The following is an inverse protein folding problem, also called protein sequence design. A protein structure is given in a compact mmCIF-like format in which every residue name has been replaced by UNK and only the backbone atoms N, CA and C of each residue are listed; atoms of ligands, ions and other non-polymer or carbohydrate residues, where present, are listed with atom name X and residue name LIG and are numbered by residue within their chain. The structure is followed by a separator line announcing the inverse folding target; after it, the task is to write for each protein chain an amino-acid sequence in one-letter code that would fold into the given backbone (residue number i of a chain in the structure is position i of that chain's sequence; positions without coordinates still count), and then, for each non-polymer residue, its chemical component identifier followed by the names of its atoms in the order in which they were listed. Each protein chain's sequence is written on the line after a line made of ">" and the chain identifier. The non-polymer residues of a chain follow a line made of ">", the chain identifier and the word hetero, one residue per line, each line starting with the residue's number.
data_IF_393519170554
#
_entry.id   IF_393519170554
#
_cell.length_a   1.000
_cell.length_b   1.000
_cell.length_c   1.000
_cell.angle_alpha   90.00
_cell.angle_beta   90.00
_cell.angle_gamma   90.00
#
_symmetry.space_group_name_H-M   'P 1'
#
loop_
_entity.id
_entity.type
_entity.pdbx_description
1 polymer ?
#
# COMPACT_ATOMS: atom_id res chain seq x y z
N UNK A 1 -10.15 -21.55 -16.73
CA UNK A 1 -9.57 -19.72 -16.80
C UNK A 1 -9.12 -20.07 -18.43
N UNK A 2 -9.74 -19.02 -19.04
CA UNK A 2 -8.68 -18.50 -20.70
C UNK A 2 -7.52 -18.71 -20.35
N UNK A 3 -6.37 -19.14 -21.31
CA UNK A 3 -5.26 -19.25 -21.01
C UNK A 3 -4.45 -17.57 -20.70
N UNK A 4 -4.95 -17.07 -22.07
CA UNK A 4 -4.62 -15.39 -22.18
C UNK A 4 -5.01 -14.88 -21.12
N UNK A 5 -6.02 -14.99 -20.28
CA UNK A 5 -6.30 -14.29 -19.20
C UNK A 5 -5.35 -14.75 -17.68
N UNK A 6 -4.56 -15.41 -18.00
CA UNK A 6 -3.63 -16.06 -16.71
C UNK A 6 -2.68 -15.40 -16.13
N UNK A 7 -2.11 -14.45 -16.96
CA UNK A 7 -1.05 -13.65 -16.39
C UNK A 7 -1.29 -12.46 -16.00
N UNK A 8 -2.49 -11.87 -15.93
CA UNK A 8 -2.99 -10.38 -15.87
C UNK A 8 -2.93 -10.32 -14.42
N UNK A 9 -3.23 -10.68 -13.09
CA UNK A 9 -3.10 -10.30 -11.85
C UNK A 9 -1.17 -10.17 -11.34
N UNK A 10 -1.10 -11.26 -12.27
CA UNK A 10 0.61 -10.98 -12.02
C UNK A 10 1.06 -9.78 -12.54
N UNK A 11 1.02 -9.62 -13.70
CA UNK A 11 1.16 -8.28 -14.54
C UNK A 11 0.88 -7.12 -13.79
N UNK A 12 -0.15 -7.16 -13.52
CA UNK A 12 -0.63 -6.03 -12.90
C UNK A 12 -0.08 -5.63 -10.84
N UNK A 13 0.70 -7.00 -10.46
CA UNK A 13 1.15 -6.91 -9.06
C UNK A 13 2.25 -6.53 -9.38
N UNK A 14 2.85 -6.64 -10.25
CA UNK A 14 4.41 -6.24 -10.68
C UNK A 14 4.89 -4.68 -10.79
N UNK A 15 3.91 -4.20 -11.77
CA UNK A 15 3.14 -2.66 -11.92
C UNK A 15 3.12 -2.06 -10.24
N UNK A 16 1.97 -3.02 -9.67
CA UNK A 16 2.09 -2.60 -8.50
C UNK A 16 2.94 -2.59 -7.36
N UNK A 17 3.74 -3.19 -7.19
CA UNK A 17 5.13 -2.89 -5.99
C UNK A 17 6.10 -1.65 -7.33
N UNK A 18 6.08 -1.39 -8.58
CA UNK A 18 6.80 -0.14 -9.03
C UNK A 18 5.89 0.87 -8.37
N UNK A 19 5.05 1.00 -8.53
CA UNK A 19 4.12 2.11 -7.91
C UNK A 19 3.87 2.28 -6.39
N UNK A 20 4.78 1.38 -5.39
CA UNK A 20 4.44 0.84 -3.79
C UNK A 20 5.81 1.08 -3.51
N UNK A 21 6.95 1.35 -4.21
CA UNK A 21 8.37 1.39 -4.11
C UNK A 21 8.64 3.24 -4.43
N UNK A 22 7.70 3.72 -4.82
CA UNK A 22 7.78 5.23 -5.28
C UNK A 22 6.99 5.95 -4.44
N UNK A 23 6.01 5.68 -3.83
CA UNK A 23 5.01 5.56 -2.77
C UNK A 23 5.70 5.94 -1.49
N UNK A 24 6.17 5.25 -1.12
CA UNK A 24 7.37 4.67 -0.04
C UNK A 24 8.43 6.03 -0.26
N UNK A 25 8.91 5.80 -1.24
CA UNK A 25 10.22 6.98 -1.21
C UNK A 25 9.34 8.61 -1.19
N UNK A 26 8.41 9.18 -2.30
CA UNK A 26 8.09 10.10 -1.76
C UNK A 26 7.52 10.71 -0.40
N UNK A 27 6.62 9.64 0.24
CA UNK A 27 6.17 9.19 1.46
C UNK A 27 7.03 9.97 2.58
N UNK A 28 8.66 9.22 2.52
CA UNK A 28 9.27 9.02 3.69
C UNK A 28 10.46 10.10 3.54
N UNK A 29 11.26 9.95 2.34
CA UNK A 29 12.56 10.40 1.89
C UNK A 29 11.74 12.11 1.34
N UNK A 30 11.52 13.09 2.01
CA UNK A 30 11.41 13.99 1.89
C UNK A 30 12.63 14.90 1.09
N UNK A 31 12.80 15.38 0.02
CA UNK A 31 13.63 16.65 -0.78
C UNK A 31 12.32 17.34 -1.03
N UNK A 32 13.02 18.82 0.11
CA UNK A 32 12.33 19.98 0.06
C UNK A 32 13.11 21.05 -0.84
N UNK A 33 13.78 20.17 -2.09
CA UNK A 33 14.29 20.91 -3.42
C UNK A 33 13.82 20.37 -4.50
N UNK A 34 12.54 19.61 -4.49
CA UNK A 34 11.85 19.36 -5.58
C UNK A 34 10.22 19.66 -5.32
N UNK A 35 9.78 20.39 -5.70
CA UNK A 35 8.49 20.84 -6.38
C UNK A 35 7.54 19.49 -6.31
N UNK A 36 6.38 19.86 -6.03
CA UNK A 36 5.68 18.57 -6.15
C UNK A 36 5.79 17.24 -5.36
N UNK A 37 6.85 16.84 -4.80
CA UNK A 37 7.07 15.79 -4.22
C UNK A 37 6.12 14.87 -3.57
N UNK A 38 5.04 15.86 -2.30
CA UNK A 38 4.34 15.63 -1.68
C UNK A 38 3.16 15.30 -2.40
N UNK A 39 2.87 16.22 -3.61
CA UNK A 39 1.66 15.66 -4.83
C UNK A 39 2.11 14.09 -5.22
N UNK A 40 3.03 13.83 -5.66
CA UNK A 40 3.53 12.95 -6.16
C UNK A 40 3.22 11.50 -4.61
N UNK A 41 3.80 11.41 -3.78
CA UNK A 41 3.50 10.42 -2.58
C UNK A 41 2.17 10.48 -3.20
N UNK A 42 0.92 11.32 -2.87
CA UNK A 42 -0.49 10.70 -2.78
C UNK A 42 -1.10 10.18 -3.92
N UNK A 43 0.02 10.72 -5.21
CA UNK A 43 -0.25 9.74 -6.48
C UNK A 43 0.12 8.37 -7.19
N UNK A 44 1.77 8.20 -6.33
CA UNK A 44 2.06 7.12 -6.08
C UNK A 44 1.41 5.98 -5.39
N UNK A 45 0.82 6.26 -3.89
CA UNK A 45 0.12 5.73 -3.03
C UNK A 45 -1.15 5.11 -3.57
N UNK A 46 -2.35 5.96 -4.23
CA UNK A 46 -3.29 6.04 -5.10
C UNK A 46 -3.31 4.60 -6.14
N UNK A 47 -2.21 5.33 -6.89
CA UNK A 47 -1.48 4.02 -8.12
C UNK A 47 -1.28 2.30 -7.72
N UNK A 48 -0.79 2.78 -6.73
CA UNK A 48 -0.32 1.35 -5.55
C UNK A 48 -1.55 0.30 -5.27
N UNK A 49 -2.03 1.51 -4.33
CA UNK A 49 -3.45 0.83 -4.39
C UNK A 49 -4.69 0.29 -5.47
N UNK A 50 -4.64 1.54 -6.35
CA UNK A 50 -5.84 0.63 -7.21
C UNK A 50 -5.02 -0.25 -8.01
N UNK A 51 -3.67 -0.38 -8.20
CA UNK A 51 -3.28 -1.61 -9.20
C UNK A 51 -3.29 -2.87 -8.12
N UNK A 52 -3.07 -2.89 -6.74
CA UNK A 52 -3.17 -4.06 -5.77
C UNK A 52 -4.86 -4.69 -5.13
N UNK A 53 -4.99 -3.39 -5.18
CA UNK A 53 -6.82 -4.20 -5.21
C UNK A 53 -6.95 -4.74 -6.71
N UNK A 54 -7.07 -4.67 -7.52
CA UNK A 54 -7.19 -5.01 -9.25
C UNK A 54 -6.06 -6.31 -8.91
N UNK A 55 -5.21 -6.37 -8.71
CA UNK A 55 -4.28 -7.48 -8.94
C UNK A 55 -5.00 -8.85 -8.04
N UNK A 56 -5.58 -8.43 -6.85
CA UNK A 56 -6.58 -9.10 -5.83
C UNK A 56 -7.57 -9.47 -6.44
N UNK A 57 -8.61 -8.39 -6.87
CA UNK A 57 -9.47 -8.88 -7.84
C UNK A 57 -9.89 -9.92 -9.11
N UNK A 58 -8.67 -9.47 -9.42
CA UNK A 58 -7.95 -10.04 -10.14
C UNK A 58 -7.41 -11.83 -10.14
N UNK A 59 -7.09 -12.36 -9.30
CA UNK A 59 -7.11 -13.63 -8.72
C UNK A 59 -7.90 -14.45 -8.54
N UNK A 60 -9.26 -13.76 -8.37
CA UNK A 60 -10.63 -14.77 -8.25
C UNK A 60 -11.18 -14.61 -9.62
N UNK A 61 -11.06 -13.62 -10.41
CA UNK A 61 -10.98 -14.06 -11.89
C UNK A 61 -10.49 -12.80 -12.78
N UNK A 62 -10.09 -12.58 -13.80
CA UNK A 62 -9.38 -12.01 -14.55
C UNK A 62 -9.92 -11.00 -14.99
N UNK A 63 -11.23 -11.03 -15.60
CA UNK A 63 -12.62 -10.53 -16.14
C UNK A 63 -13.13 -9.39 -15.38
N UNK A 64 -13.11 -9.92 -14.05
CA UNK A 64 -13.89 -8.75 -12.99
C UNK A 64 -13.50 -7.63 -12.64
N UNK A 65 -12.03 -7.13 -13.09
CA UNK A 65 -11.46 -6.07 -13.24
C UNK A 65 -12.26 -4.96 -14.32
N UNK A 66 -12.89 -5.53 -15.23
CA UNK A 66 -13.35 -4.85 -16.50
C UNK A 66 -14.58 -4.59 -16.76
N UNK A 67 -15.19 -3.09 -17.06
CA UNK A 67 -16.45 -2.83 -16.91
C UNK A 67 -17.77 -3.33 -18.09
N UNK A 68 -16.98 -3.43 -19.40
CA UNK A 68 -17.45 -3.48 -20.35
C UNK A 68 -17.46 -4.95 -20.80
N UNK A 69 -17.45 -5.77 -20.39
CA UNK A 69 -16.78 -6.94 -21.17
C UNK A 69 -17.38 -7.61 -22.44
N UNK A 70 -18.96 -6.85 -23.00
CA UNK A 70 -19.15 -7.56 -24.59
C UNK A 70 -18.84 -6.42 -25.47
N UNK A 71 -17.98 -5.25 -24.54
CA UNK A 71 -17.60 -4.61 -26.05
C UNK A 71 -15.88 -5.47 -26.05
N UNK A 72 -15.55 -6.59 -25.06
CA UNK A 72 -14.21 -7.52 -25.69
C UNK A 72 -14.65 -8.26 -26.93
N UNK A 73 -15.58 -8.48 -27.03
CA UNK A 73 -16.13 -8.85 -28.29
C UNK A 73 -15.61 -8.88 -29.78
N UNK A 74 -14.69 -9.48 -30.25
CA UNK A 74 -14.19 -9.11 -31.80
C UNK A 74 -15.07 -10.26 -32.35
N UNK A 75 -15.99 -9.87 -33.54
CA UNK A 75 -16.65 -10.77 -34.35
C UNK A 75 -15.88 -11.58 -35.22
N UNK A 76 -15.04 -11.24 -35.18
CA UNK A 76 -14.03 -11.60 -36.64
C UNK A 76 -13.06 -12.49 -35.88
N UNK A 77 -12.70 -12.97 -34.39
CA UNK A 77 -12.27 -13.74 -33.95
C UNK A 77 -12.79 -15.01 -33.28
N UNK A 78 -12.70 -16.09 -33.33
CA UNK A 78 -13.14 -17.20 -32.14
C UNK A 78 -12.43 -17.10 -30.88
N UNK A 79 -11.44 -16.64 -31.19
CA UNK A 79 -10.44 -16.90 -29.47
C UNK A 79 -9.94 -15.43 -28.64
N UNK A 80 -10.53 -15.48 -27.48
CA UNK A 80 -10.05 -14.09 -26.43
C UNK A 80 -8.60 -13.84 -26.79
N UNK A 81 -8.57 -12.42 -27.82
CA UNK A 81 -7.10 -11.95 -28.11
C UNK A 81 -6.45 -11.52 -26.55
N UNK A 82 -5.66 -11.15 -26.47
CA UNK A 82 -4.81 -10.58 -25.25
C UNK A 82 -4.43 -9.14 -25.53
N UNK A 83 -3.91 -9.00 -26.65
CA UNK A 83 -3.78 -7.91 -27.43
C UNK A 83 -4.56 -6.77 -27.48
N UNK A 84 -6.26 -7.70 -28.25
CA UNK A 84 -7.69 -7.00 -28.40
C UNK A 84 -7.70 -6.14 -26.50
N UNK A 85 -7.54 -7.17 -25.52
CA UNK A 85 -8.05 -6.51 -24.48
C UNK A 85 -6.98 -5.93 -23.83
N UNK A 86 -5.90 -5.22 -24.52
CA UNK A 86 -4.78 -4.22 -23.88
C UNK A 86 -5.60 -3.14 -24.47
N UNK A 87 -6.04 -3.00 -25.39
CA UNK A 87 -6.78 -1.96 -26.94
C UNK A 87 -7.95 -1.48 -26.43
N UNK A 88 -8.62 -2.19 -26.03
CA UNK A 88 -10.39 -1.75 -25.99
C UNK A 88 -10.70 -2.37 -24.47
N UNK A 89 -9.54 -2.89 -23.54
CA UNK A 89 -10.05 -3.11 -21.80
C UNK A 89 -10.01 -1.52 -21.09
N UNK A 90 -11.92 -1.95 -21.05
CA UNK A 90 -11.70 -0.47 -19.50
C UNK A 90 -11.99 -1.01 -18.63
N UNK A 91 -11.41 -0.52 -17.63
CA UNK A 91 -11.08 -1.15 -16.13
C UNK A 91 -12.16 -0.38 -15.30
N UNK A 92 -12.52 -1.09 -14.13
CA UNK A 92 -12.87 0.23 -13.17
C UNK A 92 -12.20 1.09 -12.36
N UNK A 93 -12.51 2.32 -12.45
CA UNK A 93 -11.81 2.95 -11.54
C UNK A 93 -11.95 2.83 -9.73
N UNK A 94 -10.71 3.51 -9.42
CA UNK A 94 -10.74 3.46 -8.21
C UNK A 94 -11.44 3.34 -7.08
N UNK A 95 -12.59 4.36 -7.28
CA UNK A 95 -13.84 4.72 -6.28
C UNK A 95 -14.63 2.83 -5.99
N UNK A 96 -14.66 2.58 -7.50
CA UNK A 96 -15.33 1.75 -7.28
C UNK A 96 -14.52 0.49 -6.73
N UNK A 97 -13.25 -0.05 -6.18
CA UNK A 97 -12.87 -0.94 -6.39
C UNK A 97 -12.55 -1.55 -4.56
N UNK A 98 -13.24 -0.60 -3.87
CA UNK A 98 -13.41 -1.49 -2.57
C UNK A 98 -14.91 -1.91 -2.40
N UNK A 99 -15.90 -1.62 -3.19
CA UNK A 99 -17.20 -2.44 -3.51
C UNK A 99 -16.54 -3.68 -4.36
N UNK A 100 -15.54 -3.76 -5.05
CA UNK A 100 -15.72 -4.69 -6.14
C UNK A 100 -14.94 -5.54 -5.74
N UNK A 101 -13.66 -5.51 -4.75
CA UNK A 101 -13.18 -6.07 -3.91
C UNK A 101 -13.66 -7.25 -2.24
N UNK A 102 -15.08 -6.19 -2.06
CA UNK A 102 -15.63 -6.72 -1.19
C UNK A 102 -16.53 -8.20 -2.19
N UNK A 103 -17.51 -7.56 -3.36
CA UNK A 103 -18.13 -8.53 -3.76
C UNK A 103 -17.69 -9.88 -4.58
N UNK A 104 -15.85 -9.50 -4.96
CA UNK A 104 -15.38 -11.17 -5.46
C UNK A 104 -14.67 -11.84 -4.49
N UNK A 105 -14.10 -11.03 -3.14
CA UNK A 105 -13.53 -11.83 -2.68
C UNK A 105 -14.48 -12.06 -0.86
N UNK A 106 -15.17 -11.49 -0.69
CA UNK A 106 -15.64 -11.14 0.53
C UNK A 106 -15.46 -10.19 1.54
N UNK A 107 -14.08 -9.61 1.35
CA UNK A 107 -13.29 -8.71 1.52
C UNK A 107 -13.47 -7.63 1.93
N UNK A 108 -13.67 -6.56 3.47
CA UNK A 108 -13.62 -5.32 2.64
C UNK A 108 -12.48 -4.32 3.47
N UNK A 109 -12.33 -3.33 2.73
CA UNK A 109 -11.17 -2.45 2.92
C UNK A 109 -11.16 -1.87 4.05
N UNK A 110 -9.71 -2.16 4.85
CA UNK A 110 -9.49 -2.23 6.08
C UNK A 110 -10.04 -0.78 7.24
N UNK A 111 -9.44 0.49 6.01
CA UNK A 111 -9.66 1.78 6.46
C UNK A 111 -10.18 2.43 5.26
N UNK A 112 -11.80 2.43 5.41
CA UNK A 112 -12.32 3.39 4.13
C UNK A 112 -12.27 4.68 4.43
N UNK A 113 -11.92 5.14 5.65
CA UNK A 113 -11.66 6.41 5.75
C UNK A 113 -10.13 7.10 5.15
N UNK A 114 -9.38 6.63 5.65
CA UNK A 114 -8.12 6.90 4.44
C UNK A 114 -8.22 7.04 3.11
N UNK A 115 -8.65 5.65 2.81
CA UNK A 115 -9.09 5.31 1.02
C UNK A 115 -9.36 6.81 0.60
N UNK A 116 -11.19 7.59 1.54
CA UNK A 116 -12.03 8.10 0.85
C UNK A 116 -11.73 9.84 0.66
N UNK A 117 -10.34 10.01 2.20
CA UNK A 117 -9.25 10.91 2.05
C UNK A 117 -8.39 11.19 0.89
N UNK A 118 -7.34 9.80 0.29
CA UNK A 118 -6.38 9.76 -0.19
C UNK A 118 -7.02 9.71 -1.86
N UNK A 119 -8.26 9.15 -2.44
CA UNK A 119 -9.15 9.26 -3.22
C UNK A 119 -9.00 10.65 -3.41
N UNK A 120 -10.16 11.69 -2.70
CA UNK A 120 -10.04 13.04 -2.55
C UNK A 120 -9.08 13.62 -2.87
N UNK A 121 -7.50 13.74 -2.36
CA UNK A 121 -6.57 14.55 -2.57
C UNK A 121 -6.31 13.97 -3.85
N UNK A 122 -5.88 12.54 -4.29
CA UNK A 122 -5.53 12.80 -5.65
C UNK A 122 -6.37 12.95 -6.65
N UNK A 123 -8.21 13.09 -6.48
CA UNK A 123 -8.53 13.62 -7.34
C UNK A 123 -8.27 15.41 -7.85
N UNK A 124 -8.11 15.99 -6.25
CA UNK A 124 -7.88 16.88 -6.28
C UNK A 124 -6.18 17.67 -7.02
N UNK A 125 -5.17 17.17 -6.92
CA UNK A 125 -3.80 16.73 -7.37
C UNK A 125 -4.01 16.89 -9.18
N UNK A 126 -5.19 15.71 -9.56
CA UNK A 126 -4.96 15.19 -10.75
C UNK A 126 -5.91 16.06 -11.89
N UNK A 127 -6.39 16.91 -11.23
CA UNK A 127 -7.78 17.90 -11.96
C UNK A 127 -7.84 19.41 -11.66
N UNK A 128 -7.16 19.64 -10.82
CA UNK A 128 -7.30 20.92 -9.87
C UNK A 128 -5.59 21.80 -9.62
N UNK A 129 -5.51 21.45 -8.47
CA UNK A 129 -4.41 21.86 -7.69
C UNK A 129 -3.85 20.56 -6.41
N UNK A 130 -3.08 21.10 -6.16
CA UNK A 130 -2.48 20.64 -4.51
C UNK A 130 -3.94 20.95 -3.52
N UNK A 131 -3.88 20.14 -2.83
CA UNK A 131 -4.98 20.56 -1.58
C UNK A 131 -3.97 21.38 -0.41
N UNK A 132 -4.77 22.27 0.21
CA UNK A 132 -4.58 23.32 1.06
C UNK A 132 -2.79 22.54 1.78
N UNK A 133 -2.31 22.92 1.76
CA UNK A 133 -0.83 23.38 3.00
C UNK A 133 -0.78 22.73 4.42
N UNK A 134 -2.23 22.83 4.63
CA UNK A 134 -2.71 22.21 6.28
C UNK A 134 -2.91 20.78 6.32
N UNK A 135 -2.99 20.10 4.92
CA UNK A 135 -2.95 18.82 4.70
C UNK A 135 -1.52 18.11 4.27
N UNK A 136 -0.85 17.27 5.53
CA UNK A 136 0.60 16.54 5.43
C UNK A 136 -0.09 15.45 4.36
N UNK A 137 0.19 15.59 3.18
CA UNK A 137 -0.31 14.88 2.26
C UNK A 137 0.97 13.56 2.19
N UNK A 138 2.17 13.69 2.66
CA UNK A 138 2.77 12.56 3.14
C UNK A 138 2.59 11.53 4.28
N UNK A 139 1.89 12.00 5.29
CA UNK A 139 0.99 11.35 6.26
C UNK A 139 0.19 10.51 5.35
N UNK A 140 -0.40 11.45 5.03
CA UNK A 140 -1.89 11.10 4.09
C UNK A 140 -1.41 10.04 3.44
N UNK A 141 -0.27 9.45 2.55
CA UNK A 141 -0.08 8.60 1.87
C UNK A 141 0.41 7.44 2.31
N UNK A 142 0.85 7.65 3.58
CA UNK A 142 1.81 6.67 4.74
C UNK A 142 0.46 5.83 5.41
N UNK A 143 -0.14 6.53 5.66
CA UNK A 143 -1.75 6.53 6.67
C UNK A 143 -2.30 5.17 5.40
N UNK A 144 -2.95 5.75 4.50
CA UNK A 144 -3.67 4.87 3.17
C UNK A 144 -2.56 3.31 2.85
N UNK A 145 -1.69 3.71 2.72
CA UNK A 145 -0.98 3.10 2.31
C UNK A 145 -0.43 1.40 3.69
N UNK A 146 -0.32 2.01 4.77
CA UNK A 146 -0.27 1.10 5.59
C UNK A 146 -1.62 0.51 6.89
N UNK A 147 -2.51 1.44 6.45
CA UNK A 147 -3.62 0.90 6.88
C UNK A 147 -4.34 -0.05 5.80
N UNK A 148 -4.27 0.10 4.75
CA UNK A 148 -4.90 -0.52 3.66
C UNK A 148 -4.11 -1.48 2.79
N UNK A 149 -3.07 -1.00 2.11
CA UNK A 149 -2.65 -1.93 1.04
C UNK A 149 -1.32 -2.85 1.89
N UNK A 150 -0.76 -2.52 2.70
CA UNK A 150 0.05 -3.24 3.95
C UNK A 150 -0.69 -4.65 4.50
N UNK A 151 -1.85 -4.51 4.73
CA UNK A 151 -2.49 -5.82 5.98
C UNK A 151 -2.97 -6.30 4.22
N UNK A 152 -3.21 -6.03 3.31
CA UNK A 152 -4.11 -6.77 1.90
C UNK A 152 -2.44 -7.36 1.23
N UNK A 153 -1.74 -6.24 0.88
CA UNK A 153 -0.71 -7.52 0.17
C UNK A 153 0.03 -8.43 1.00
N UNK A 154 0.21 -8.09 2.08
CA UNK A 154 0.27 -9.27 3.07
C UNK A 154 -0.35 -10.38 3.24
N UNK A 155 -1.53 -10.24 2.84
CA UNK A 155 -2.71 -11.45 3.58
C UNK A 155 -3.05 -12.18 2.00
N UNK A 156 -2.73 -11.17 0.88
CA UNK A 156 -2.96 -11.81 -0.57
C UNK A 156 -1.24 -12.77 -1.54
N UNK A 157 -0.53 -12.09 -0.79
CA UNK A 157 0.78 -12.24 -1.72
C UNK A 157 1.98 -12.52 -0.46
N UNK A 158 1.90 -12.16 0.86
CA UNK A 158 2.57 -12.82 1.82
C UNK A 158 4.19 -11.90 1.97
N UNK A 159 3.70 -10.56 0.90
CA UNK A 159 4.74 -9.60 0.99
C UNK A 159 4.34 -8.49 1.93
N UNK A 160 5.41 -7.97 2.49
CA UNK A 160 5.10 -6.52 3.65
C UNK A 160 5.77 -4.71 3.06
N UNK A 161 4.54 -4.43 3.17
CA UNK A 161 4.90 -2.97 2.25
C UNK A 161 5.95 -2.29 2.77
N UNK A 162 6.86 -2.45 3.63
CA UNK A 162 7.90 -1.98 4.18
C UNK A 162 9.75 -1.87 3.45
N UNK A 163 9.30 -3.15 2.93
CA UNK A 163 10.21 -3.87 2.10
C UNK A 163 10.67 -3.07 0.73
N UNK A 164 9.84 -2.29 0.29
CA UNK A 164 9.75 -1.45 -1.25
C UNK A 164 9.95 -0.18 -0.81
N UNK A 165 11.00 0.22 -0.95
CA UNK A 165 11.50 1.47 -1.64
C UNK A 165 13.04 1.13 -2.14
N UNK A 166 13.29 2.78 -2.64
CA UNK A 166 13.81 2.97 -3.78
C UNK A 166 15.69 2.60 -3.68
N UNK A 167 15.93 3.17 -2.46
CA UNK A 167 17.24 3.07 -2.19
C UNK A 167 17.36 1.46 -1.89
N UNK A 168 17.60 0.40 -2.55
CA UNK A 168 18.20 -0.94 -2.13
C UNK A 168 19.46 -1.17 -1.25
N UNK A 169 20.21 0.10 -1.26
CA UNK A 169 21.53 0.02 -0.58
C UNK A 169 21.41 -0.02 0.94
N UNK A 170 20.07 0.64 1.46
CA UNK A 170 20.20 0.64 2.96
C UNK A 170 18.78 -0.57 3.31
N UNK A 171 18.58 -0.55 4.26
CA UNK A 171 17.42 -1.50 4.70
C UNK A 171 16.06 -0.41 5.16
N UNK A 172 15.03 -1.37 5.22
CA UNK A 172 13.82 -0.38 5.66
C UNK A 172 13.75 0.55 7.14
N UNK A 173 14.83 0.59 7.04
CA UNK A 173 14.94 1.61 8.75
C UNK A 173 14.17 2.55 8.62
N UNK A 174 14.76 3.40 7.51
CA UNK A 174 14.00 4.56 7.84
C UNK A 174 12.58 4.82 7.32
N UNK A 175 12.17 4.06 6.79
CA UNK A 175 10.32 3.54 6.80
C UNK A 175 10.07 2.87 7.35
N UNK A 176 10.74 1.81 8.76
CA UNK A 176 10.55 1.86 10.40
C UNK A 176 10.19 2.79 10.95
N UNK A 177 10.94 3.67 10.78
CA UNK A 177 11.36 4.57 11.95
C UNK A 177 10.09 5.74 11.73
N UNK A 178 9.41 5.70 10.38
CA UNK A 178 8.81 7.31 9.90
C UNK A 178 7.19 6.93 10.11
N UNK A 179 6.72 5.19 10.22
CA UNK A 179 5.72 4.98 10.62
C UNK A 179 6.03 4.56 12.58
N UNK A 180 6.72 4.40 12.86
CA UNK A 180 7.02 4.66 14.48
C UNK A 180 6.34 4.98 14.96
N UNK A 181 7.34 6.52 14.29
CA UNK A 181 7.39 8.29 14.72
C UNK A 181 5.47 8.28 14.32
N UNK A 182 5.14 7.76 13.76
CA UNK A 182 4.00 8.39 12.83
C UNK A 182 2.60 7.57 13.91
N UNK A 183 2.94 6.92 14.48
CA UNK A 183 1.81 4.92 15.40
C UNK A 183 1.16 4.35 14.51
N UNK A 184 1.74 4.48 12.97
CA UNK A 184 1.16 3.73 11.55
C UNK A 184 2.19 2.45 11.86
N UNK A 185 0.83 1.33 12.04
CA UNK A 185 1.05 -0.39 11.89
C UNK A 185 1.51 -0.82 10.95
N UNK A 186 2.46 -1.76 10.43
CA UNK A 186 2.87 -2.92 9.34
C UNK A 186 3.47 -3.82 9.35
N UNK A 187 3.34 -4.74 8.81
CA UNK A 187 3.62 -6.18 8.32
C UNK A 187 4.39 -6.32 8.85
N UNK A 188 5.28 -6.97 9.77
CA UNK A 188 7.04 -7.46 10.08
C UNK A 188 6.96 -8.74 8.97
N UNK A 189 8.32 -8.47 8.21
CA UNK A 189 9.10 -9.45 7.82
C UNK A 189 9.02 -11.08 8.29
N UNK A 190 9.78 -11.73 8.18
CA UNK A 190 10.41 -13.17 8.58
C UNK A 190 11.63 -12.77 9.24
N UNK A 191 12.27 -11.79 8.72
CA UNK A 191 13.82 -11.77 9.02
C UNK A 191 14.03 -10.39 9.51
N UNK A 192 12.85 -9.93 10.17
CA UNK A 192 13.05 -8.23 10.74
C UNK A 192 14.42 -8.10 11.73
N UNK A 193 15.05 -7.25 10.64
CA UNK A 193 16.08 -6.62 10.89
C UNK A 193 16.55 -4.97 11.18
N UNK A 194 16.66 -4.61 11.82
CA UNK A 194 17.22 -2.71 11.70
C UNK A 194 18.52 -2.95 12.32
N UNK A 195 19.10 -1.73 11.88
CA UNK A 195 20.77 -1.70 11.65
C UNK A 195 21.35 0.12 11.84
N UNK A 196 19.97 0.48 11.18
CA UNK A 196 20.72 2.48 11.47
C UNK A 196 20.10 2.99 12.48
N UNK A 197 18.66 2.38 13.36
CA UNK A 197 17.31 3.42 14.23
C UNK A 197 17.93 2.49 15.81
N UNK A 198 17.77 3.06 16.63
CA UNK A 198 17.55 2.43 17.99
C UNK A 198 15.66 2.44 17.76
N UNK A 199 15.50 1.12 17.68
CA UNK A 199 14.29 0.59 17.67
C UNK A 199 13.44 0.71 18.96
N UNK A 200 14.44 0.60 19.98
CA UNK A 200 13.46 0.89 21.27
C UNK A 200 13.37 2.01 22.21
N UNK A 201 14.28 2.70 21.51
CA UNK A 201 14.00 4.03 21.65
C UNK A 201 13.02 5.14 21.21
N UNK A 202 12.91 4.45 19.69
CA UNK A 202 11.90 5.23 18.51
C UNK A 202 10.57 4.26 19.16
N UNK A 203 10.33 3.53 19.59
CA UNK A 203 8.91 2.64 20.61
C UNK A 203 8.87 3.50 21.41
N UNK A 204 9.95 3.75 22.59
CA UNK A 204 9.53 3.93 24.15
C UNK A 204 8.75 5.44 23.70
N UNK A 205 9.16 6.40 22.54
CA UNK A 205 8.47 7.43 22.73
C UNK A 205 7.12 7.72 22.55
N UNK A 206 6.77 6.37 22.65
CA UNK A 206 4.99 5.89 21.62
C UNK A 206 4.16 6.01 22.63
N UNK A 207 3.03 6.35 22.62
CA UNK A 207 1.56 5.90 22.77
C UNK A 207 1.36 4.40 23.26
N UNK A 208 0.73 4.41 24.68
CA UNK A 208 0.77 2.70 25.26
C UNK A 208 -0.29 1.87 24.47
N UNK A 209 -0.89 2.29 23.28
CA UNK A 209 -2.13 2.24 22.62
C UNK A 209 -1.76 1.62 20.94
N UNK A 210 -0.33 2.60 20.93
CA UNK A 210 0.63 1.63 19.98
C UNK A 210 1.53 0.79 20.32
N UNK A 211 2.01 0.97 21.43
CA UNK A 211 2.87 -0.15 21.89
C UNK A 211 2.43 -1.19 21.79
N UNK A 212 1.10 -1.43 22.46
CA UNK A 212 -0.10 -2.76 22.80
C UNK A 212 0.04 -3.68 21.49
N UNK A 213 0.14 -2.90 20.30
CA UNK A 213 -0.39 -3.41 19.26
C UNK A 213 0.59 -4.02 18.05
N UNK A 214 2.40 -2.99 18.39
CA UNK A 214 3.15 -3.82 17.38
C UNK A 214 3.98 -4.21 18.15
N UNK A 215 4.18 -4.18 19.47
CA UNK A 215 5.83 -5.37 20.22
C UNK A 215 5.07 -7.12 20.43
N UNK A 216 3.54 -7.47 20.28
CA UNK A 216 3.16 -8.56 19.38
C UNK A 216 3.63 -8.89 18.62
N UNK A 217 3.48 -7.98 17.48
CA UNK A 217 3.44 -8.25 15.74
C UNK A 217 5.09 -8.50 15.91
N UNK A 218 5.92 -7.83 16.26
CA UNK A 218 7.62 -7.65 16.34
C UNK A 218 8.05 -9.22 16.81
N UNK A 219 7.36 -9.58 18.43
CA UNK A 219 7.56 -10.78 19.26
C UNK A 219 7.42 -11.68 18.28
N UNK A 220 6.44 -11.89 17.40
CA UNK A 220 6.00 -12.97 16.77
C UNK A 220 6.85 -13.08 15.50
N UNK A 221 7.52 -12.25 15.04
CA UNK A 221 8.79 -12.69 13.84
C UNK A 221 9.99 -12.67 14.58
N UNK A 222 10.18 -12.90 16.03
CA UNK A 222 11.44 -12.99 16.36
C UNK A 222 12.36 -12.15 16.78
N UNK A 223 11.61 -10.83 17.08
CA UNK A 223 12.27 -9.62 17.65
C UNK A 223 12.53 -9.57 18.95
N UNK A 224 13.68 -9.50 19.62
CA UNK A 224 13.98 -9.50 20.97
C UNK A 224 13.48 -7.98 21.58
N UNK A 225 11.87 -7.96 22.13
CA UNK A 225 11.42 -6.77 22.47
C UNK A 225 10.87 -6.51 24.23
N UNK A 226 12.13 -7.41 24.84
CA UNK A 226 12.37 -7.45 26.01
C UNK A 226 12.75 -6.07 26.80
N UNK A 227 13.93 -5.62 25.93
CA UNK A 227 14.59 -4.15 26.26
C UNK A 227 13.51 -3.23 26.19
N UNK A 228 12.46 -3.15 25.07
CA UNK A 228 11.17 -2.42 24.97
C UNK A 228 9.97 -2.18 26.36
N UNK A 229 10.04 -3.57 26.61
CA UNK A 229 8.83 -3.71 27.41
C UNK A 229 9.66 -3.20 29.12
N UNK A 230 11.08 -2.91 29.75
CA UNK A 230 11.76 -2.80 30.46
C UNK A 230 11.36 -1.24 30.22
N UNK A 231 12.05 -0.44 29.58
CA UNK A 231 11.97 0.78 29.62
C UNK A 231 10.17 1.67 29.54
N UNK A 232 8.98 0.83 29.90
CA UNK A 232 7.79 1.37 30.37
C UNK A 232 7.60 1.06 31.65
N UNK A 233 8.02 0.25 32.25
CA UNK A 233 8.02 0.29 33.43
C UNK A 233 8.52 1.29 34.27
N UNK A 234 9.99 1.59 33.67
CA UNK A 234 10.39 2.51 34.70
C UNK A 234 9.67 3.65 34.74
N UNK A 235 8.99 3.88 33.65
CA UNK A 235 8.06 5.70 33.75
C UNK A 235 6.89 5.87 34.42
N UNK A 236 6.36 4.69 35.06
CA UNK A 236 5.35 4.54 35.64
C UNK A 236 5.00 4.07 37.59
N UNK A 237 6.15 4.19 37.95
CA UNK A 237 6.80 4.54 39.21
C UNK A 237 7.46 6.40 39.74
#
# INVERSE_FOLDING_TARGET
>A
MHAALKDIPARIFNVAVGALIQANQHAVYYDPGMDHWTDMSVLNASMAGELFLKAIIAKEHPLLIFRDLFQLDNPDSQELNIEHLIETGKTYNFEHLPKLLWVSTGERLPDIDSFNRIRKARNAIQHFCSPSEKIDLRYLSLEFLYKNVDPLINRHFGICAIEYHEDTSIGYDYVVDCLIRNELLFSVPNRFKITEIDLVESISKRSQSYKHKLIPRLAAKGVDVTKIKTANRTKER
#
